data_IF_754497058012
#
_entry.id   IF_754497058012
#
_cell.length_a   1.000
_cell.length_b   1.000
_cell.length_c   1.000
_cell.angle_alpha   90.00
_cell.angle_beta   90.00
_cell.angle_gamma   90.00
#
_symmetry.space_group_name_H-M   'P 1'
#
loop_
_entity.id
_entity.type
_entity.pdbx_description
1 polymer ?
#
# COMPACT_ATOMS: atom_id res chain seq x y z
N UNK A 1 2.45 6.36 -16.62
CA UNK A 1 2.91 6.22 -16.07
C UNK A 1 2.16 5.79 -14.42
N UNK A 2 2.57 4.56 -14.24
CA UNK A 2 2.34 3.96 -12.82
C UNK A 2 2.76 5.06 -11.65
N UNK A 3 1.86 5.64 -10.88
CA UNK A 3 1.69 6.65 -10.07
C UNK A 3 2.60 6.11 -8.32
N UNK A 4 2.82 5.26 -8.48
CA UNK A 4 3.73 4.45 -7.13
C UNK A 4 5.02 3.51 -7.59
N UNK A 5 5.45 2.94 -7.32
CA UNK A 5 6.74 2.30 -7.00
C UNK A 5 7.29 1.88 -5.48
N UNK A 6 7.66 0.28 -5.63
CA UNK A 6 8.48 0.40 -4.39
C UNK A 6 10.26 -0.01 -4.40
N UNK A 7 10.16 0.68 -3.18
CA UNK A 7 11.44 0.58 -3.17
C UNK A 7 11.99 -0.14 -1.89
N UNK A 8 12.78 -1.08 -2.08
CA UNK A 8 13.16 -2.01 -1.04
C UNK A 8 14.46 -2.05 -0.52
N UNK A 9 14.50 -2.37 0.89
CA UNK A 9 15.82 -2.47 1.80
C UNK A 9 15.53 -4.20 2.44
N UNK A 10 16.54 -4.48 3.18
CA UNK A 10 17.03 -5.28 3.59
C UNK A 10 15.75 -5.64 4.86
N UNK A 11 15.51 -4.56 5.47
CA UNK A 11 14.12 -4.62 6.51
C UNK A 11 13.09 -4.12 6.48
N UNK A 12 12.63 -3.25 5.08
CA UNK A 12 11.44 -3.11 4.53
C UNK A 12 11.27 -2.63 3.60
N UNK A 13 9.79 -2.88 2.52
CA UNK A 13 9.74 -1.85 1.91
C UNK A 13 8.79 -0.90 1.73
N UNK A 14 9.30 -0.29 1.12
CA UNK A 14 8.28 1.50 1.02
C UNK A 14 7.68 1.06 -0.42
N UNK A 15 6.39 2.12 -0.06
CA UNK A 15 5.19 2.10 -1.12
C UNK A 15 5.29 3.84 -0.86
N UNK A 16 5.97 4.71 -2.31
CA UNK A 16 5.94 5.67 -2.55
C UNK A 16 4.95 6.20 -3.94
N UNK A 17 4.20 7.22 -3.35
CA UNK A 17 3.38 7.57 -4.32
C UNK A 17 3.15 9.23 -4.41
N UNK A 18 3.27 9.73 -5.49
CA UNK A 18 3.36 11.60 -5.58
C UNK A 18 4.57 12.14 -4.88
N UNK A 19 5.79 11.36 -4.65
CA UNK A 19 6.97 11.86 -3.92
C UNK A 19 7.02 11.46 -2.45
N UNK A 20 5.33 10.67 -1.76
CA UNK A 20 4.79 10.54 -0.47
C UNK A 20 4.99 9.13 -0.20
N UNK A 21 5.55 8.57 0.88
CA UNK A 21 5.46 7.16 1.54
C UNK A 21 4.04 6.92 2.00
N UNK A 22 3.54 6.01 0.96
CA UNK A 22 2.14 5.47 1.74
C UNK A 22 2.50 4.18 2.06
N UNK A 23 3.13 3.04 2.05
CA UNK A 23 3.21 2.00 3.01
C UNK A 23 4.61 1.90 3.03
N UNK A 24 4.34 0.65 4.23
CA UNK A 24 5.60 0.13 4.49
C UNK A 24 5.48 -1.48 4.76
N UNK A 25 6.16 -2.17 4.49
CA UNK A 25 5.65 -3.48 4.87
C UNK A 25 7.21 -4.24 5.31
N UNK A 26 7.14 -4.43 6.52
CA UNK A 26 8.36 -4.57 7.21
C UNK A 26 8.98 -6.29 6.73
N UNK A 27 10.12 -6.72 7.08
CA UNK A 27 10.41 -8.17 6.98
C UNK A 27 10.08 -9.25 8.06
N UNK A 28 9.86 -8.32 9.08
CA UNK A 28 9.26 -9.08 10.25
C UNK A 28 7.77 -9.40 9.79
N UNK A 29 6.78 -9.11 9.00
CA UNK A 29 5.88 -9.20 8.64
C UNK A 29 4.96 -7.37 9.13
N UNK A 30 5.20 -6.42 9.31
CA UNK A 30 4.54 -5.47 10.00
C UNK A 30 4.07 -4.73 8.40
N UNK A 31 2.78 -4.37 8.56
CA UNK A 31 2.26 -3.54 7.57
C UNK A 31 1.37 -2.35 8.15
N UNK A 32 1.88 -1.07 7.04
CA UNK A 32 1.09 0.20 7.36
C UNK A 32 1.29 0.73 6.35
N UNK A 33 0.04 1.48 6.38
CA UNK A 33 -0.82 2.01 4.49
C UNK A 33 -1.12 3.21 5.89
N UNK A 34 -0.57 4.20 5.06
CA UNK A 34 -0.94 5.62 4.68
C UNK A 34 -1.38 6.18 3.84
N UNK A 35 -2.80 6.47 4.09
CA UNK A 35 -3.60 6.46 2.96
C UNK A 35 -4.19 7.95 2.85
N UNK A 36 -3.99 9.48 2.46
CA UNK A 36 -4.97 10.43 2.77
C UNK A 36 -5.11 10.37 4.39
N UNK A 37 -6.27 10.55 4.78
CA UNK A 37 -6.25 10.46 6.14
C UNK A 37 -7.00 9.58 6.68
N UNK A 38 -6.21 8.35 6.07
CA UNK A 38 -6.00 6.84 6.83
C UNK A 38 -4.90 6.49 7.15
N UNK A 39 -4.93 5.69 8.33
CA UNK A 39 -3.50 4.99 8.92
C UNK A 39 -4.48 3.65 8.91
N UNK A 40 -3.22 2.10 8.40
CA UNK A 40 -4.23 0.91 8.56
C UNK A 40 -2.90 0.07 8.80
N UNK A 41 -2.97 -0.40 9.83
CA UNK A 41 -1.78 -1.23 10.34
C UNK A 41 -2.11 -2.62 9.96
N UNK A 42 -1.63 -3.72 10.38
CA UNK A 42 -2.05 -5.07 9.76
C UNK A 42 -0.80 -6.03 9.84
N UNK A 43 -0.62 -7.36 10.18
CA UNK A 43 0.52 -8.41 9.52
C UNK A 43 0.85 -9.04 8.20
N UNK A 44 1.09 -9.39 7.81
CA UNK A 44 1.57 -10.83 6.73
C UNK A 44 2.26 -11.62 6.68
N UNK A 45 2.38 -12.35 6.03
CA UNK A 45 2.88 -13.64 6.37
C UNK A 45 4.48 -13.74 5.19
N UNK A 46 4.20 -12.73 4.46
CA UNK A 46 5.73 -12.14 3.35
C UNK A 46 5.53 -10.88 2.96
N UNK A 47 6.95 -10.31 2.94
CA UNK A 47 6.66 -8.82 2.43
C UNK A 47 6.23 -9.29 0.85
N UNK A 48 5.82 -9.82 0.07
CA UNK A 48 5.13 -10.04 -1.28
C UNK A 48 3.99 -10.23 -1.06
N UNK A 49 3.36 -10.47 -0.12
CA UNK A 49 1.93 -10.97 0.31
C UNK A 49 1.79 -9.46 0.67
N UNK A 50 2.30 -8.20 1.35
CA UNK A 50 2.01 -7.61 2.22
C UNK A 50 2.11 -6.43 0.85
N UNK A 51 3.02 -6.67 -0.05
CA UNK A 51 2.85 -5.32 -1.39
C UNK A 51 1.55 -5.63 -2.04
N UNK A 52 1.44 -7.00 -2.49
CA UNK A 52 0.00 -7.13 -3.23
C UNK A 52 -0.93 -6.54 -2.53
N UNK A 53 -0.80 -7.06 -1.39
CA UNK A 53 -2.26 -6.70 -0.67
C UNK A 53 -2.33 -4.86 -0.63
N UNK A 54 -1.31 -4.27 -0.59
CA UNK A 54 -1.38 -3.26 -0.24
C UNK A 54 -1.72 -2.67 -1.55
N UNK A 55 -1.44 -2.73 -2.77
CA UNK A 55 -1.52 -2.31 -4.59
C UNK A 55 -2.86 -2.61 -4.34
N UNK A 56 -3.46 -3.60 -4.31
CA UNK A 56 -4.97 -4.09 -4.70
C UNK A 56 -5.54 -3.19 -3.56
N UNK A 57 -5.22 -2.93 -2.15
CA UNK A 57 -5.91 -1.56 -1.40
C UNK A 57 -6.06 -0.37 -1.92
N UNK A 58 -4.73 -0.21 -1.96
CA UNK A 58 -5.12 1.37 -2.92
C UNK A 58 -5.56 1.12 -3.81
N UNK A 59 -5.21 0.92 -4.95
CA UNK A 59 -6.20 0.54 -6.39
C UNK A 59 -7.63 0.86 -6.05
N UNK A 60 -8.15 -0.24 -5.25
CA UNK A 60 -9.45 -0.18 -4.89
C UNK A 60 -10.32 1.35 -4.21
N UNK A 61 -9.29 2.01 -3.96
CA UNK A 61 -9.59 3.24 -3.13
C UNK A 61 -8.60 4.77 -4.24
N UNK A 62 -8.38 4.30 -5.04
CA UNK A 62 -7.88 5.36 -6.51
C UNK A 62 -9.30 5.55 -7.73
N UNK A 63 -9.74 4.08 -7.76
CA UNK A 63 -11.03 3.86 -8.51
C UNK A 63 -11.94 4.65 -7.57
N UNK A 64 -12.33 5.72 -8.28
CA UNK A 64 -14.12 6.10 -7.94
C UNK A 64 -14.98 4.74 -7.45
N UNK A 65 -15.66 4.85 -6.80
CA UNK A 65 -17.12 3.15 -6.92
C UNK A 65 -17.49 4.01 -7.94
N UNK A 66 -17.79 3.14 -8.87
CA UNK A 66 -19.12 3.56 -9.75
C UNK A 66 -19.93 3.99 -8.59
N UNK A 67 -20.44 5.03 -8.47
CA UNK A 67 -21.64 5.54 -8.13
C UNK A 67 -22.51 4.36 -8.73
N UNK A 68 -23.44 3.31 -8.11
CA UNK A 68 -24.64 2.78 -8.64
C UNK A 68 -25.54 3.77 -8.37
N UNK A 69 -25.84 4.17 -9.68
CA UNK A 69 -26.98 4.75 -9.88
C UNK A 69 -28.29 4.20 -9.91
N UNK A 70 -28.96 4.17 -8.45
CA UNK A 70 -30.14 3.43 -8.13
C UNK A 70 -30.62 4.75 -8.11
#
# INVERSE_FOLDING_TARGET
MRPFFWIDSPDASYLQYNAGGVAVVRANGELVIRWRRSEVFGRCCSVGQGKRYVERWIGARMCPRQKTLT
#
